data_IF_354628590220
#
_entry.id   IF_354628590220
#
_cell.length_a   1.000
_cell.length_b   1.000
_cell.length_c   1.000
_cell.angle_alpha   90.00
_cell.angle_beta   90.00
_cell.angle_gamma   90.00
#
_symmetry.space_group_name_H-M   'P 1'
#
loop_
_entity.id
_entity.type
_entity.pdbx_description
1 polymer ?
#
# COMPACT_ATOMS: atom_id res chain seq x y z
N UNK A 1 -10.54 -23.99 -23.68
CA UNK A 1 -9.45 -24.09 -22.32
C UNK A 1 -8.69 -22.84 -22.16
N UNK A 2 -9.38 -21.78 -22.24
CA UNK A 2 -8.09 -20.37 -22.52
C UNK A 2 -8.68 -19.03 -21.18
N UNK A 3 -10.04 -19.28 -20.91
CA UNK A 3 -10.95 -18.43 -19.95
C UNK A 3 -10.79 -18.23 -18.51
N UNK A 4 -9.71 -19.83 -18.28
CA UNK A 4 -9.22 -19.94 -16.76
C UNK A 4 -8.37 -18.55 -16.39
N UNK A 5 -7.27 -18.87 -17.50
CA UNK A 5 -6.08 -17.41 -17.06
C UNK A 5 -6.24 -16.36 -16.47
N UNK A 6 -7.31 -15.52 -17.46
CA UNK A 6 -7.89 -14.61 -17.19
C UNK A 6 -8.47 -14.25 -15.33
N UNK A 7 -9.51 -15.12 -15.11
CA UNK A 7 -9.74 -15.20 -14.24
C UNK A 7 -9.08 -15.35 -12.78
N UNK A 8 -8.11 -15.89 -12.56
CA UNK A 8 -7.33 -16.03 -11.99
C UNK A 8 -6.18 -15.07 -11.79
N UNK A 9 -5.68 -14.27 -12.69
CA UNK A 9 -5.25 -12.98 -13.13
C UNK A 9 -6.37 -11.45 -12.16
N UNK A 10 -7.36 -11.80 -12.44
CA UNK A 10 -8.16 -10.42 -11.84
C UNK A 10 -8.46 -11.60 -10.07
N UNK A 11 -8.46 -12.06 -10.04
CA UNK A 11 -8.23 -12.44 -8.89
C UNK A 11 -7.32 -12.24 -8.07
N UNK A 12 -5.64 -12.48 -8.34
CA UNK A 12 -4.64 -11.51 -7.83
C UNK A 12 -4.35 -10.31 -7.84
N UNK A 13 -5.16 -10.10 -8.83
CA UNK A 13 -4.72 -8.53 -8.98
C UNK A 13 -5.72 -7.76 -8.56
N UNK A 14 -6.89 -8.25 -7.63
CA UNK A 14 -7.84 -7.82 -7.07
C UNK A 14 -7.23 -7.91 -5.53
N UNK A 15 -6.55 -8.87 -5.09
CA UNK A 15 -6.06 -9.54 -4.12
C UNK A 15 -4.31 -8.48 -3.68
N UNK A 16 -4.20 -8.15 -4.72
CA UNK A 16 -3.21 -6.69 -4.83
C UNK A 16 -4.06 -5.48 -4.38
N UNK A 17 -5.19 -5.39 -4.08
CA UNK A 17 -5.45 -4.17 -3.50
C UNK A 17 -4.35 -3.85 -2.34
N UNK A 18 -3.16 -3.37 -3.00
CA UNK A 18 -2.08 -2.97 -1.83
C UNK A 18 -2.77 -1.90 -1.46
N UNK A 19 -2.78 -1.30 -0.03
CA UNK A 19 -3.18 -0.30 0.93
C UNK A 19 -2.00 0.16 0.37
N UNK A 20 -1.80 1.58 -0.84
CA UNK A 20 -0.67 2.14 -1.01
C UNK A 20 -0.11 3.06 0.17
N UNK A 21 0.11 2.04 0.95
CA UNK A 21 0.58 2.53 2.59
C UNK A 21 1.89 2.64 2.94
N UNK A 22 2.45 4.09 3.03
CA UNK A 22 4.31 4.13 2.75
C UNK A 22 4.80 3.23 3.89
N UNK A 23 5.56 2.80 3.40
CA UNK A 23 6.44 1.68 4.82
C UNK A 23 7.56 2.83 5.81
N UNK A 24 8.11 2.08 7.05
CA UNK A 24 8.67 3.04 7.18
C UNK A 24 10.33 3.78 6.46
N UNK A 25 10.39 4.89 7.08
CA UNK A 25 10.90 6.02 6.08
C UNK A 25 10.78 6.04 4.59
N UNK A 26 9.40 5.92 4.17
CA UNK A 26 9.00 6.13 2.97
C UNK A 26 8.48 7.25 3.18
N UNK A 27 8.16 8.44 2.34
CA UNK A 27 7.37 9.40 2.15
C UNK A 27 5.75 9.71 2.31
N UNK A 28 5.61 10.51 2.62
CA UNK A 28 3.62 10.52 3.10
C UNK A 28 3.56 12.02 3.52
N UNK A 29 2.52 12.24 3.23
CA UNK A 29 1.79 13.53 3.52
C UNK A 29 1.03 13.32 4.33
N UNK A 30 0.23 12.88 5.15
CA UNK A 30 -0.82 12.31 5.91
C UNK A 30 -0.56 11.08 6.84
N UNK A 31 -0.90 11.06 8.03
CA UNK A 31 -0.26 9.65 8.76
C UNK A 31 -1.46 8.44 7.74
N UNK A 32 -2.44 9.07 7.20
CA UNK A 32 -3.38 8.17 6.34
C UNK A 32 -2.79 7.32 5.13
N UNK A 33 -1.54 8.33 4.42
CA UNK A 33 -0.34 7.37 3.87
C UNK A 33 0.47 6.49 4.50
N UNK A 34 0.21 6.34 5.56
CA UNK A 34 1.62 5.56 6.48
C UNK A 34 0.96 4.38 7.02
N UNK A 35 1.63 2.95 6.71
CA UNK A 35 0.92 1.83 6.93
C UNK A 35 0.43 1.41 8.86
N UNK A 36 -0.34 1.01 8.86
CA UNK A 36 -1.49 0.86 9.92
C UNK A 36 -0.27 0.76 11.40
N UNK A 37 -0.10 1.63 12.04
CA UNK A 37 0.74 1.61 13.35
C UNK A 37 2.39 2.96 13.02
N UNK A 38 2.00 3.37 11.97
CA UNK A 38 3.40 4.11 11.37
C UNK A 38 2.35 5.54 11.68
N UNK A 39 3.12 6.55 11.60
CA UNK A 39 2.76 8.34 11.74
C UNK A 39 3.63 8.74 10.79
N UNK A 40 2.94 9.61 10.39
CA UNK A 40 3.26 10.79 9.20
C UNK A 40 4.45 11.59 10.07
N UNK A 41 5.83 12.10 9.67
CA UNK A 41 6.58 12.92 10.48
C UNK A 41 6.69 14.02 9.44
N UNK A 42 5.79 14.83 10.22
CA UNK A 42 5.54 16.30 9.33
C UNK A 42 7.21 17.25 8.88
N UNK A 43 7.99 16.72 9.78
CA UNK A 43 9.19 17.67 9.71
C UNK A 43 10.27 16.57 8.60
N UNK A 44 10.00 15.64 8.23
CA UNK A 44 11.12 15.04 7.56
C UNK A 44 9.93 14.90 6.18
N UNK A 45 8.71 14.63 6.82
CA UNK A 45 7.94 14.18 5.23
C UNK A 45 7.95 12.72 5.48
N UNK A 46 8.32 11.70 6.45
CA UNK A 46 8.44 10.21 6.61
C UNK A 46 7.62 9.30 7.34
N UNK A 47 7.08 8.71 7.26
CA UNK A 47 6.15 7.53 8.11
C UNK A 47 7.51 6.92 8.94
N UNK A 48 6.89 7.12 10.58
CA UNK A 48 8.00 6.52 11.60
C UNK A 48 6.90 5.60 12.37
N UNK A 49 7.72 4.71 12.76
CA UNK A 49 6.51 3.83 14.01
C UNK A 49 7.22 3.99 15.55
#
# INVERSE_FOLDING_TARGET
>A
MRFSFLLIIAALTASMSVSACSAVDENCAEDSDCCSGLYCDVILYHCLG
#
